data_IF_428173664284
#
_entry.id   IF_428173664284
#
_cell.length_a   1.000
_cell.length_b   1.000
_cell.length_c   1.000
_cell.angle_alpha   90.00
_cell.angle_beta   90.00
_cell.angle_gamma   90.00
#
_symmetry.space_group_name_H-M   'P 1'
#
loop_
_entity.id
_entity.type
_entity.pdbx_description
1 polymer ?
#
# COMPACT_ATOMS: atom_id res chain seq x y z
N UNK A 1 22.90 -17.30 15.94
CA UNK A 1 22.94 -16.91 14.29
C UNK A 1 22.78 -15.39 13.83
N UNK A 2 23.57 -15.19 12.94
CA UNK A 2 23.65 -13.81 12.99
C UNK A 2 22.97 -13.48 11.65
N UNK A 3 21.84 -12.89 10.87
CA UNK A 3 21.60 -12.19 9.81
C UNK A 3 21.73 -11.36 9.15
N UNK A 4 22.59 -11.35 8.25
CA UNK A 4 23.13 -10.59 7.13
C UNK A 4 21.84 -9.29 6.47
N UNK A 5 20.81 -9.67 6.88
CA UNK A 5 19.59 -9.07 5.64
C UNK A 5 19.02 -8.08 6.26
N UNK A 6 18.87 -6.75 5.19
CA UNK A 6 18.54 -5.93 6.02
C UNK A 6 17.49 -5.32 6.33
N UNK A 7 17.39 -4.62 7.56
CA UNK A 7 15.56 -4.42 7.55
C UNK A 7 14.74 -4.30 7.08
N UNK A 8 13.61 -4.70 7.00
CA UNK A 8 12.41 -4.63 6.52
C UNK A 8 11.82 -3.02 6.80
N UNK A 9 11.10 -2.96 5.63
CA UNK A 9 10.65 -1.36 5.57
C UNK A 9 9.10 -1.52 5.47
N UNK A 10 8.29 -0.83 6.16
CA UNK A 10 6.79 -1.19 6.17
C UNK A 10 6.80 0.37 5.79
N UNK A 11 5.89 0.41 4.75
CA UNK A 11 5.00 1.65 4.59
C UNK A 11 3.61 1.47 4.60
N UNK A 12 2.74 3.18 5.30
CA UNK A 12 1.69 2.89 5.47
C UNK A 12 1.00 4.14 4.88
N UNK A 13 0.08 3.81 4.37
CA UNK A 13 -0.95 4.49 3.22
C UNK A 13 -2.17 4.71 3.55
N UNK A 14 -2.70 5.90 4.16
CA UNK A 14 -4.22 6.15 4.46
C UNK A 14 -4.49 6.59 3.42
N UNK A 15 -5.78 6.61 2.78
CA UNK A 15 -6.47 7.38 1.88
C UNK A 15 -8.07 7.60 2.00
N UNK A 16 -8.33 8.57 1.59
CA UNK A 16 -9.44 9.22 2.40
C UNK A 16 -10.32 9.44 1.33
N UNK A 17 -11.78 9.55 1.09
CA UNK A 17 -12.44 9.17 0.13
C UNK A 17 -13.28 10.20 0.22
N UNK A 18 -14.06 11.28 -0.28
CA UNK A 18 -15.64 11.97 -0.22
C UNK A 18 -16.82 11.15 -0.06
N UNK A 19 -16.75 9.83 0.30
CA UNK A 19 -17.58 9.24 0.35
C UNK A 19 -17.71 8.14 0.02
N UNK A 20 -18.69 6.71 0.98
CA UNK A 20 -18.27 5.53 0.94
C UNK A 20 -18.44 5.37 -0.81
N UNK A 21 -19.40 5.95 -1.60
CA UNK A 21 -19.85 5.47 -3.25
C UNK A 21 -18.01 5.49 -3.50
N UNK A 22 -17.63 6.66 -3.79
CA UNK A 22 -16.22 7.02 -4.57
C UNK A 22 -15.06 5.63 -3.78
N UNK A 23 -15.23 5.52 -2.21
CA UNK A 23 -13.76 4.16 -1.88
C UNK A 23 -14.65 2.85 -2.10
N UNK A 24 -15.85 2.51 -2.62
CA UNK A 24 -16.15 1.77 -3.16
C UNK A 24 -15.81 1.09 -4.67
N UNK A 25 -15.88 2.26 -5.61
CA UNK A 25 -15.67 2.64 -6.70
C UNK A 25 -14.41 2.51 -6.64
N UNK A 26 -13.43 3.02 -6.05
CA UNK A 26 -12.25 2.97 -6.30
C UNK A 26 -11.08 1.39 -5.80
N UNK A 27 -11.82 1.09 -5.20
CA UNK A 27 -11.75 -0.74 -4.45
C UNK A 27 -12.17 -1.44 -5.63
N UNK A 28 -13.32 -1.33 -6.90
CA UNK A 28 -13.64 -1.99 -7.92
C UNK A 28 -12.24 -2.05 -8.58
N UNK A 29 -11.83 -0.51 -9.08
CA UNK A 29 -11.38 -0.44 -9.93
C UNK A 29 -9.79 -1.23 -9.69
N UNK A 30 -9.08 -1.26 -8.48
CA UNK A 30 -8.29 -1.79 -8.06
C UNK A 30 -8.19 -3.64 -8.30
N UNK A 31 -9.36 -3.90 -7.58
CA UNK A 31 -9.70 -5.38 -7.87
C UNK A 31 -9.36 -6.04 -9.37
N UNK A 32 -10.17 -4.83 -10.11
CA UNK A 32 -9.63 -5.39 -11.53
C UNK A 32 -8.30 -5.56 -12.29
N UNK A 33 -7.63 -4.66 -11.57
CA UNK A 33 -5.57 -3.87 -12.14
C UNK A 33 -4.83 -4.70 -11.63
N UNK A 34 -5.21 -5.50 -10.25
CA UNK A 34 -4.28 -6.02 -9.50
C UNK A 34 -3.10 -7.42 -9.58
N UNK A 35 -4.64 -8.02 -10.33
CA UNK A 35 -3.53 -9.05 -11.30
C UNK A 35 -2.88 -9.00 -12.15
N UNK A 36 -2.74 -8.04 -12.39
CA UNK A 36 -1.52 -7.54 -13.48
C UNK A 36 0.10 -6.75 -12.93
N UNK A 37 -0.61 -5.98 -11.70
CA UNK A 37 0.89 -5.22 -10.62
C UNK A 37 1.31 -6.30 -9.44
N UNK A 38 0.89 -7.10 -9.07
CA UNK A 38 0.84 -8.08 -8.10
C UNK A 38 2.38 -8.55 -8.39
N UNK A 39 2.70 -9.53 -9.50
CA UNK A 39 3.58 -10.18 -9.89
C UNK A 39 4.90 -9.32 -10.03
N UNK A 40 4.55 -7.59 -10.21
CA UNK A 40 5.74 -6.56 -10.89
C UNK A 40 6.02 -6.50 -9.38
N UNK A 41 4.65 -6.09 -8.59
CA UNK A 41 5.44 -5.79 -6.99
C UNK A 41 6.19 -6.77 -6.14
N UNK A 42 5.61 -7.75 -6.39
CA UNK A 42 6.24 -9.16 -5.72
C UNK A 42 8.42 -9.42 -6.47
N UNK A 43 8.29 -9.21 -7.60
CA UNK A 43 9.39 -9.12 -8.53
C UNK A 43 10.35 -7.91 -7.79
N UNK A 44 9.95 -6.67 -7.61
CA UNK A 44 10.43 -5.59 -7.00
C UNK A 44 10.47 -6.04 -5.25
N UNK A 45 9.90 -6.88 -4.66
CA UNK A 45 10.45 -7.30 -3.57
C UNK A 45 9.28 -6.63 -2.68
N UNK A 46 7.78 -6.56 -3.17
CA UNK A 46 7.11 -6.36 -1.79
C UNK A 46 6.68 -7.92 -1.67
N UNK A 47 6.58 -7.57 -0.55
CA UNK A 47 6.46 -9.28 0.37
C UNK A 47 5.41 -9.65 0.29
N UNK A 48 4.50 -8.31 1.06
CA UNK A 48 2.68 -8.71 2.07
C UNK A 48 2.31 -7.00 1.69
N UNK A 49 0.57 -6.99 0.98
CA UNK A 49 0.15 -6.17 1.11
C UNK A 49 -1.13 -6.26 1.70
N UNK A 50 -1.54 -5.50 3.10
CA UNK A 50 -2.36 -5.76 3.68
C UNK A 50 -3.44 -4.22 3.03
N UNK A 51 -5.04 -4.36 2.68
CA UNK A 51 -5.83 -3.17 2.71
C UNK A 51 -6.72 -3.70 3.91
N UNK A 52 -7.02 -2.77 4.59
CA UNK A 52 -7.82 -2.14 5.49
C UNK A 52 -9.06 -1.25 5.70
N UNK A 53 -9.92 -1.47 5.71
CA UNK A 53 -10.75 -0.01 5.97
C UNK A 53 -11.23 0.42 7.43
N UNK A 54 -11.11 1.58 6.75
CA UNK A 54 -11.16 2.26 8.50
C UNK A 54 -12.03 2.34 9.31
N UNK A 55 -11.94 1.82 10.75
CA UNK A 55 -13.90 1.54 11.29
C UNK A 55 -13.90 2.39 12.42
N UNK A 56 -12.90 3.14 13.27
CA UNK A 56 -13.01 3.89 14.18
C UNK A 56 -12.34 5.36 13.51
N UNK A 57 -12.69 5.29 12.10
CA UNK A 57 -12.56 7.05 11.99
C UNK A 57 -14.47 7.54 11.67
N UNK A 58 -14.81 8.36 12.32
CA UNK A 58 -16.23 9.13 12.34
C UNK A 58 -16.18 9.87 11.15
N UNK A 59 -17.51 8.82 10.18
CA UNK A 59 -17.95 9.30 9.35
C UNK A 59 -16.92 9.83 8.02
N UNK A 60 -16.06 9.36 7.95
CA UNK A 60 -14.93 9.37 6.79
C UNK A 60 -15.05 7.79 6.32
N UNK A 61 -14.98 7.79 4.66
CA UNK A 61 -14.89 6.94 3.99
C UNK A 61 -12.92 6.82 3.97
N UNK A 62 -12.25 6.00 4.29
CA UNK A 62 -10.89 5.85 4.79
C UNK A 62 -10.59 4.24 4.49
N UNK A 63 -9.75 4.34 3.58
CA UNK A 63 -8.67 2.83 3.35
C UNK A 63 -7.19 2.80 3.87
N UNK A 64 -6.77 2.15 5.02
CA UNK A 64 -5.41 2.22 5.53
C UNK A 64 -4.87 0.70 4.82
N UNK A 65 -3.61 1.24 3.96
CA UNK A 65 -2.88 -0.01 3.16
C UNK A 65 -1.49 -0.19 3.51
N UNK A 66 -1.32 -1.56 4.45
CA UNK A 66 -0.03 -1.61 5.09
C UNK A 66 0.88 -2.09 3.96
N UNK A 67 2.16 -1.50 3.33
CA UNK A 67 3.03 -2.84 2.57
C UNK A 67 3.72 -2.95 3.22
N UNK A 68 4.71 -4.37 2.99
CA UNK A 68 5.32 -4.79 3.50
C UNK A 68 6.93 -5.15 2.94
N UNK A 69 7.80 -4.74 2.83
CA UNK A 69 8.79 -4.90 1.74
C UNK A 69 10.33 -5.64 2.14
N UNK A 70 10.97 -6.21 1.82
CA UNK A 70 12.13 -6.87 1.89
C UNK A 70 13.15 -6.13 2.41
N UNK A 71 13.64 -5.21 1.96
CA UNK A 71 14.28 -3.54 2.54
C UNK A 71 13.53 -2.59 1.79
N UNK A 72 14.45 -1.71 2.00
CA UNK A 72 14.29 -0.18 1.16
C UNK A 72 14.71 0.17 -0.01
N UNK A 73 15.17 -1.29 -0.67
CA UNK A 73 16.02 -1.04 -1.86
C UNK A 73 14.95 -1.39 -2.90
N UNK A 74 14.05 -2.36 -2.19
CA UNK A 74 12.54 -3.08 -2.78
C UNK A 74 11.74 -1.65 -2.40
N UNK A 75 12.11 -0.80 -1.88
CA UNK A 75 10.82 -0.15 -1.68
C UNK A 75 10.94 0.75 -2.92
N UNK A 76 12.60 1.26 -3.24
CA UNK A 76 12.84 2.40 -4.12
C UNK A 76 12.00 1.40 -5.24
N UNK A 77 12.44 0.27 -5.61
CA UNK A 77 12.12 -0.25 -7.15
C UNK A 77 10.69 -0.66 -7.18
N UNK A 78 9.76 -0.60 -5.81
CA UNK A 78 8.28 -0.86 -6.36
C UNK A 78 7.99 1.00 -6.58
N UNK A 79 8.37 1.86 -6.41
CA UNK A 79 8.06 3.21 -6.66
C UNK A 79 7.42 3.46 -7.99
N UNK A 80 8.23 2.83 -8.77
CA UNK A 80 7.84 3.21 -10.61
C UNK A 80 6.90 2.57 -10.78
N UNK A 81 6.66 1.42 -10.20
CA UNK A 81 5.03 0.49 -10.33
C UNK A 81 3.84 1.14 -9.47
N UNK A 82 4.14 1.56 -8.38
CA UNK A 82 3.03 2.54 -7.69
C UNK A 82 3.11 4.32 -8.36
N UNK A 83 3.80 4.12 -9.28
CA UNK A 83 3.47 5.67 -10.03
C UNK A 83 2.74 5.31 -10.73
N UNK A 84 3.06 4.02 -11.63
CA UNK A 84 2.29 3.70 -13.16
C UNK A 84 0.60 3.34 -12.54
N UNK A 85 0.50 3.09 -10.97
CA UNK A 85 -0.77 2.61 -10.78
C UNK A 85 -1.50 3.74 -10.89
N UNK A 86 -1.18 5.02 -9.76
CA UNK A 86 -1.50 6.26 -9.86
C UNK A 86 -2.05 7.23 -11.03
N UNK A 87 -1.17 6.98 -11.80
CA UNK A 87 -1.30 7.43 -13.14
C UNK A 87 -2.55 6.69 -13.88
N UNK A 88 -2.94 5.69 -13.55
CA UNK A 88 -4.27 5.13 -14.08
C UNK A 88 -5.22 5.29 -13.45
N UNK A 89 -5.24 5.57 -11.67
CA UNK A 89 -6.40 5.98 -11.15
C UNK A 89 -6.54 7.43 -11.23
N UNK A 90 -5.21 8.44 -11.38
CA UNK A 90 -5.48 9.88 -11.41
C UNK A 90 -6.87 10.31 -11.90
N UNK A 91 -7.86 9.66 -12.69
CA UNK A 91 -8.83 10.84 -13.22
C UNK A 91 -10.10 9.90 -12.77
N UNK A 92 -10.18 8.68 -11.82
CA UNK A 92 -11.35 7.88 -11.26
C UNK A 92 -11.91 9.15 -10.32
N UNK A 93 -11.77 8.63 -9.03
CA UNK A 93 -12.19 9.76 -8.06
C UNK A 93 -11.23 10.34 -6.99
N UNK A 94 -11.78 11.36 -6.38
CA UNK A 94 -10.42 12.10 -5.52
C UNK A 94 -10.40 11.51 -4.69
N UNK A 95 -9.28 11.45 -3.91
CA UNK A 95 -8.75 10.58 -2.83
C UNK A 95 -7.22 11.67 -2.50
N UNK A 96 -7.54 11.92 -1.11
CA UNK A 96 -6.26 12.48 -0.26
C UNK A 96 -5.58 11.24 0.33
N UNK A 97 -4.21 11.17 -0.09
CA UNK A 97 -3.13 10.08 0.05
C UNK A 97 -2.46 10.54 1.55
N UNK A 98 -2.09 10.25 2.21
CA UNK A 98 -0.84 9.93 3.17
C UNK A 98 -0.27 9.22 3.88
N UNK A 99 0.99 8.90 3.44
CA UNK A 99 2.17 8.02 3.61
C UNK A 99 3.28 8.35 4.88
N UNK A 100 2.95 7.10 5.24
CA UNK A 100 4.67 7.15 6.13
C UNK A 100 5.14 5.65 6.00
N UNK A 101 6.60 6.05 6.28
CA UNK A 101 7.31 4.57 6.15
C UNK A 101 8.10 4.30 7.36
N UNK A 102 8.06 3.70 7.97
CA UNK A 102 9.15 2.74 8.86
C UNK A 102 9.74 1.57 8.79
N UNK A 103 11.00 1.60 9.27
CA UNK A 103 12.08 0.85 9.13
C UNK A 103 11.85 -0.32 10.23
N UNK A 104 11.78 -1.52 10.29
CA UNK A 104 11.57 -2.40 11.20
C UNK A 104 12.64 -2.41 12.33
N UNK A 105 12.72 -2.37 13.44
CA UNK A 105 13.62 -2.46 14.66
C UNK A 105 13.21 -3.52 15.48
N UNK A 106 12.43 -4.21 15.31
CA UNK A 106 11.60 -5.13 16.71
C UNK A 106 10.47 -5.54 15.69
N UNK A 107 10.72 -6.96 15.89
CA UNK A 107 9.37 -7.69 15.73
C UNK A 107 9.21 -8.85 16.57
N UNK A 108 7.86 -9.57 16.89
CA UNK A 108 7.56 -10.32 17.85
C UNK A 108 6.77 -10.82 17.20
N UNK A 109 6.69 -12.69 17.08
CA UNK A 109 5.99 -13.27 16.10
C UNK A 109 5.10 -14.16 17.89
N UNK A 110 3.84 -13.85 18.13
CA UNK A 110 3.54 -14.23 19.54
C UNK A 110 2.92 -15.81 19.35
#
# INVERSE_FOLDING_TARGET
MMSNTKPALINYTLETFANERDMHWHLSQWEKRKAEYYPKLKAGGLRKMTGTKVWNNKGEAALGWIFEYEDAESFKKCQEIFAAIAREEAEEVPVIRQAFRGIVFDEEIL
#
